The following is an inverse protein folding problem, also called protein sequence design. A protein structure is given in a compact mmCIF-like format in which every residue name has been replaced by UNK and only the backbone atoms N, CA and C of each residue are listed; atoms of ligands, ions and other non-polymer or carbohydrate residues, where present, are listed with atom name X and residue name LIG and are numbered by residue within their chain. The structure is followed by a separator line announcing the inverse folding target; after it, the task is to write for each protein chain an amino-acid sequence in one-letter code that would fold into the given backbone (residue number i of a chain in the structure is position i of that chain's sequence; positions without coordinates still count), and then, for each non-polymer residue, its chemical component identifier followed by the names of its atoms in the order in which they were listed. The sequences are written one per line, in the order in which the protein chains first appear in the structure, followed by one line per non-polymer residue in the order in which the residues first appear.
data_IF_531674334005
#
_entry.id   IF_531674334005
#
_cell.length_a   1.000
_cell.length_b   1.000
_cell.length_c   1.000
_cell.angle_alpha   90.00
_cell.angle_beta   90.00
_cell.angle_gamma   90.00
#
_symmetry.space_group_name_H-M   'P 1'
#
loop_
_entity.id
_entity.type
_entity.pdbx_description
1 polymer ?
#
# COMPACT_ATOMS: atom_id res chain seq x y z
N UNK A 1 42.11 -5.37 -26.62
CA UNK A 1 40.42 -4.61 -27.12
C UNK A 1 39.47 -5.80 -26.55
N UNK A 2 38.97 -5.22 -25.43
CA UNK A 2 37.60 -5.66 -24.64
C UNK A 2 36.25 -5.13 -25.36
N UNK A 3 35.64 -5.21 -25.93
CA UNK A 3 34.88 -4.27 -26.77
C UNK A 3 33.45 -4.25 -25.87
N UNK A 4 33.05 -2.78 -26.43
CA UNK A 4 31.76 -2.45 -25.84
C UNK A 4 30.89 -3.46 -25.56
N UNK A 5 30.73 -4.35 -26.10
CA UNK A 5 29.92 -5.92 -26.39
C UNK A 5 29.41 -6.27 -24.59
N UNK A 6 31.17 -6.64 -24.04
CA UNK A 6 31.09 -7.14 -22.85
C UNK A 6 30.66 -6.48 -21.32
N UNK A 7 30.67 -5.99 -21.77
CA UNK A 7 30.42 -4.83 -20.22
C UNK A 7 29.09 -4.53 -20.71
N UNK A 8 28.02 -4.60 -21.73
CA UNK A 8 26.38 -4.45 -21.85
C UNK A 8 25.57 -5.39 -21.36
N UNK A 9 26.30 -6.77 -21.87
CA UNK A 9 25.65 -7.61 -21.35
C UNK A 9 25.46 -7.92 -20.02
N UNK A 10 27.00 -7.88 -18.85
CA UNK A 10 27.48 -7.55 -17.85
C UNK A 10 26.53 -7.17 -16.92
N UNK A 11 25.91 -5.73 -17.56
CA UNK A 11 25.12 -5.20 -16.86
C UNK A 11 24.13 -5.15 -17.16
N UNK A 12 23.56 -5.93 -18.08
CA UNK A 12 21.85 -6.29 -18.58
C UNK A 12 21.67 -7.79 -17.31
N UNK A 13 23.00 -8.46 -17.59
CA UNK A 13 22.71 -9.70 -16.61
C UNK A 13 22.30 -9.20 -15.06
N UNK A 14 23.25 -8.23 -14.34
CA UNK A 14 23.32 -7.72 -13.26
C UNK A 14 21.89 -7.18 -12.94
N UNK A 15 21.55 -6.36 -13.51
CA UNK A 15 20.04 -5.78 -13.41
C UNK A 15 19.10 -6.94 -14.00
N UNK A 16 19.50 -7.67 -14.53
CA UNK A 16 17.76 -9.12 -14.77
C UNK A 16 18.06 -10.13 -13.39
N UNK A 17 19.23 -9.83 -12.92
CA UNK A 17 19.34 -10.80 -11.72
C UNK A 17 18.68 -9.74 -10.30
N UNK A 18 19.13 -8.54 -10.33
CA UNK A 18 18.44 -7.56 -8.96
C UNK A 18 17.19 -7.75 -9.29
N UNK A 19 16.25 -7.12 -10.70
CA UNK A 19 14.84 -7.15 -10.74
C UNK A 19 14.11 -8.92 -10.10
N UNK A 20 14.95 -9.50 -10.87
CA UNK A 20 14.07 -11.23 -10.22
C UNK A 20 14.31 -11.60 -8.82
N UNK A 21 14.99 -11.06 -8.31
CA UNK A 21 15.13 -11.26 -6.86
C UNK A 21 14.30 -10.31 -5.99
N UNK A 22 13.85 -8.93 -6.45
CA UNK A 22 13.17 -8.56 -5.90
C UNK A 22 11.84 -8.69 -6.21
N UNK A 23 11.37 -9.38 -7.30
CA UNK A 23 10.05 -10.03 -7.46
C UNK A 23 9.82 -11.05 -6.98
N UNK A 24 10.95 -11.87 -6.42
CA UNK A 24 10.90 -13.00 -5.57
C UNK A 24 10.12 -12.49 -4.32
N UNK A 25 10.46 -11.63 -3.90
CA UNK A 25 10.09 -10.84 -1.98
C UNK A 25 9.08 -10.04 -2.54
N UNK A 26 8.78 -9.56 -3.63
CA UNK A 26 7.51 -8.25 -3.94
C UNK A 26 5.94 -9.19 -3.65
N UNK A 27 5.48 -10.10 -3.53
CA UNK A 27 4.03 -10.80 -3.15
C UNK A 27 4.28 -10.78 -1.42
N UNK A 28 5.27 -11.17 -0.72
CA UNK A 28 5.41 -11.19 0.60
C UNK A 28 5.22 -9.34 1.01
N UNK A 29 6.31 -8.68 0.37
CA UNK A 29 6.34 -7.24 0.87
C UNK A 29 5.21 -6.39 0.78
N UNK A 30 4.70 -6.38 -0.54
CA UNK A 30 3.10 -6.18 -0.96
C UNK A 30 1.83 -6.49 0.23
N UNK A 31 2.09 -7.80 0.31
CA UNK A 31 1.10 -8.60 1.56
C UNK A 31 1.21 -7.80 3.00
N UNK A 32 2.61 -7.73 3.38
CA UNK A 32 2.90 -7.14 5.07
C UNK A 32 2.63 -5.62 4.50
N UNK A 33 2.62 -5.06 3.18
CA UNK A 33 2.21 -3.44 3.38
C UNK A 33 0.30 -3.47 3.20
N UNK A 34 -0.01 -4.11 3.00
CA UNK A 34 -2.04 -4.56 3.07
C UNK A 34 -2.03 -4.68 4.14
N UNK A 35 -1.07 -5.86 5.04
CA UNK A 35 -2.04 -5.93 6.43
C UNK A 35 -1.71 -4.64 7.59
N UNK A 36 -0.54 -4.29 7.36
CA UNK A 36 -0.19 -2.81 8.20
C UNK A 36 -1.08 -2.01 7.87
N UNK A 37 -1.33 -1.51 6.39
CA UNK A 37 -2.34 -0.53 6.65
C UNK A 37 -4.15 -0.86 6.99
N UNK A 38 -4.32 -2.42 6.66
CA UNK A 38 -5.85 -2.47 7.41
C UNK A 38 -5.79 -2.52 8.62
N UNK A 39 -4.74 -2.98 9.66
CA UNK A 39 -4.07 -3.14 10.76
C UNK A 39 -4.96 -1.37 11.02
N UNK A 40 -3.53 -0.34 10.86
CA UNK A 40 -3.98 1.27 10.71
C UNK A 40 -5.27 1.38 10.71
N UNK A 41 -5.81 1.29 9.58
CA UNK A 41 -7.37 2.01 9.33
C UNK A 41 -7.92 1.61 10.11
N UNK A 42 -8.09 0.15 10.99
CA UNK A 42 -9.03 0.09 11.54
C UNK A 42 -9.00 0.37 12.50
N UNK A 43 -7.53 0.51 13.56
CA UNK A 43 -7.01 1.45 14.97
C UNK A 43 -7.36 2.51 14.38
N UNK A 44 -7.49 3.33 13.47
CA UNK A 44 -7.96 4.54 13.53
C UNK A 44 -8.93 4.47 13.53
N UNK A 45 -10.42 3.78 13.13
CA UNK A 45 -11.66 4.07 13.11
C UNK A 45 -11.82 4.30 14.42
N UNK A 46 -11.45 3.12 15.16
CA UNK A 46 -11.75 2.61 16.66
C UNK A 46 -11.18 3.45 17.37
N UNK A 47 -10.34 4.51 17.60
CA UNK A 47 -9.56 5.72 17.92
C UNK A 47 -10.73 6.59 17.99
N UNK A 48 -11.13 6.91 16.68
CA UNK A 48 -12.07 8.24 16.55
C UNK A 48 -13.44 8.12 17.10
N UNK A 49 -13.89 6.84 17.12
CA UNK A 49 -15.28 6.05 17.21
C UNK A 49 -15.30 6.18 18.87
N UNK A 50 -14.27 6.21 19.27
CA UNK A 50 -13.92 5.96 21.35
C UNK A 50 -13.47 7.18 21.55
N UNK A 51 -13.33 8.42 20.67
CA UNK A 51 -13.06 9.94 20.88
C UNK A 51 -11.49 9.80 21.69
N UNK A 52 -10.60 8.94 21.72
CA UNK A 52 -9.17 8.55 21.18
C UNK A 52 -8.59 9.60 20.48
N UNK A 53 -8.73 9.88 19.47
CA UNK A 53 -8.02 10.04 18.08
C UNK A 53 -7.89 11.82 18.12
N UNK A 54 -6.97 11.95 18.49
CA UNK A 54 -5.91 13.51 18.17
C UNK A 54 -5.54 13.77 17.12
N UNK A 55 -4.80 14.75 17.24
CA UNK A 55 -3.72 15.34 16.31
C UNK A 55 -2.53 14.50 15.92
N UNK A 56 -2.02 14.57 17.20
CA UNK A 56 -0.70 13.25 17.36
C UNK A 56 -0.96 12.39 16.78
N UNK A 57 -2.08 11.56 16.70
CA UNK A 57 -2.55 10.42 16.22
C UNK A 57 -2.25 10.46 14.63
N UNK A 58 -2.37 11.59 14.34
CA UNK A 58 -1.68 11.22 12.41
C UNK A 58 -0.80 10.85 11.66
N UNK A 59 0.67 10.75 12.47
CA UNK A 59 1.39 10.30 11.66
C UNK A 59 1.47 9.06 11.95
N UNK A 60 0.88 8.29 13.11
CA UNK A 60 0.75 7.13 12.98
C UNK A 60 0.11 6.26 11.70
N UNK A 61 -1.39 7.31 11.24
CA UNK A 61 -1.83 6.87 9.92
C UNK A 61 -1.00 7.23 8.83
N UNK A 62 -0.30 8.36 8.63
CA UNK A 62 0.56 8.27 7.55
C UNK A 62 1.69 8.44 7.20
N UNK A 63 2.33 8.07 8.49
CA UNK A 63 3.88 7.35 8.57
C UNK A 63 3.84 5.62 7.38
N UNK A 64 2.76 4.81 7.77
CA UNK A 64 2.72 3.51 6.77
C UNK A 64 2.76 3.80 5.33
N UNK A 65 1.42 4.67 5.23
CA UNK A 65 1.03 5.51 4.06
C UNK A 65 2.10 5.64 2.91
N UNK A 66 3.22 6.53 3.38
CA UNK A 66 4.25 7.08 3.12
C UNK A 66 5.13 5.86 2.71
N UNK A 67 5.33 5.16 3.58
CA UNK A 67 6.30 4.08 3.32
C UNK A 67 5.62 2.96 2.43
N UNK A 68 4.09 2.48 2.28
CA UNK A 68 3.33 1.73 1.14
C UNK A 68 3.93 2.48 -0.13
N UNK A 69 3.66 4.03 -0.06
CA UNK A 69 3.58 5.01 -0.97
C UNK A 69 5.29 4.39 -2.21
N UNK A 70 6.32 4.82 -1.31
CA UNK A 70 7.48 5.22 -1.39
C UNK A 70 7.81 3.21 -2.02
N UNK A 71 7.51 2.21 -1.00
CA UNK A 71 7.48 0.45 -2.43
C UNK A 71 6.88 0.75 -3.31
N UNK A 72 5.32 1.10 -3.50
CA UNK A 72 4.50 1.07 -5.16
C UNK A 72 5.72 1.79 -6.04
N UNK A 73 6.19 2.98 -5.88
CA UNK A 73 7.33 3.41 -6.65
C UNK A 73 8.51 3.16 -6.94
N UNK A 74 8.72 2.22 -6.13
CA UNK A 74 9.69 1.50 -5.63
C UNK A 74 9.64 -0.14 -7.45
N UNK A 75 8.31 -0.03 -7.00
CA UNK A 75 7.88 -1.40 -7.66
C UNK A 75 7.92 -1.01 -9.04
N UNK A 76 7.09 0.23 -9.27
CA UNK A 76 6.65 0.98 -10.82
C UNK A 76 7.89 1.07 -11.28
N UNK A 77 8.41 1.71 -10.63
CA UNK A 77 10.37 1.93 -11.56
C UNK A 77 10.89 0.68 -11.63
N UNK A 78 10.26 -0.67 -11.78
CA UNK A 78 10.99 -2.59 -11.71
C UNK A 78 10.23 -2.85 -12.87
N UNK A 79 8.96 -2.53 -12.94
CA UNK A 79 7.70 -3.26 -13.41
C UNK A 79 8.10 -2.91 -14.80
N UNK A 80 8.90 -2.12 -16.13
CA UNK A 80 8.92 -2.20 -17.00
C UNK A 80 7.45 -1.67 -17.83
N UNK A 81 6.94 -2.31 -18.75
CA UNK A 81 6.07 -1.57 -19.78
C UNK A 81 4.71 -2.05 -19.24
N UNK A 82 4.62 -2.88 -18.13
CA UNK A 82 3.33 -3.75 -18.15
C UNK A 82 3.61 -4.26 -16.63
N UNK A 83 3.12 -3.63 -15.84
CA UNK A 83 2.95 -3.75 -14.10
C UNK A 83 1.86 -4.90 -14.24
N UNK A 84 2.49 -5.64 -12.67
CA UNK A 84 1.57 -6.47 -12.49
C UNK A 84 0.48 -5.78 -12.19
N UNK A 85 -1.19 -6.65 -12.11
CA UNK A 85 -2.08 -6.48 -11.61
C UNK A 85 -2.45 -6.06 -10.32
N UNK A 86 -1.43 -7.01 -9.62
CA UNK A 86 -1.35 -6.76 -8.24
C UNK A 86 -0.85 -5.31 -7.69
N UNK A 87 0.05 -4.96 -8.53
CA UNK A 87 0.70 -3.32 -8.10
C UNK A 87 -0.71 -2.49 -8.39
N UNK A 88 -1.15 -2.57 -9.69
CA UNK A 88 -2.69 -1.79 -9.75
C UNK A 88 -3.60 -1.69 -8.81
N UNK A 89 -3.81 -2.60 -8.21
CA UNK A 89 -4.75 -3.18 -7.10
C UNK A 89 -3.84 -2.13 -5.74
N UNK A 90 -3.03 -2.64 -5.83
CA UNK A 90 -2.29 -2.01 -4.87
C UNK A 90 -2.12 -0.28 -4.63
N UNK A 91 -2.02 -0.11 -5.94
CA UNK A 91 -1.97 1.87 -6.04
C UNK A 91 -3.77 2.44 -5.40
N UNK A 92 -4.88 1.41 -5.70
CA UNK A 92 -6.23 1.90 -5.93
C UNK A 92 -6.04 1.74 -4.30
N UNK A 93 -5.54 0.65 -3.51
CA UNK A 93 -5.31 0.73 -1.97
C UNK A 93 -4.94 1.78 -1.19
N UNK A 94 -3.60 2.18 -1.83
CA UNK A 94 -3.08 3.61 -1.00
C UNK A 94 -4.00 4.60 -1.79
N UNK A 95 -4.92 4.75 -2.69
CA UNK A 95 -5.98 6.16 -2.79
C UNK A 95 -7.00 5.99 -1.87
N UNK A 96 -7.65 4.49 -1.51
CA UNK A 96 -8.76 4.36 -0.41
C UNK A 96 -8.52 4.65 0.92
N UNK A 97 -7.01 4.07 1.10
CA UNK A 97 -6.31 4.31 2.58
C UNK A 97 -6.51 6.11 2.87
N UNK A 98 -5.71 6.70 1.73
CA UNK A 98 -5.69 8.64 2.03
C UNK A 98 -7.23 8.93 1.84
N UNK A 99 -8.09 8.45 0.92
CA UNK A 99 -9.40 8.95 1.77
C UNK A 99 -9.82 9.04 3.21
N UNK A 100 -9.47 7.27 3.31
CA UNK A 100 -9.70 7.25 4.48
C UNK A 100 -9.39 8.33 5.75
N UNK A 101 -7.93 8.13 5.38
CA UNK A 101 -7.44 9.24 6.60
C UNK A 101 -7.55 10.89 6.43
N UNK A 102 -8.07 11.09 5.14
CA UNK A 102 -8.65 13.01 5.18
C UNK A 102 -9.90 12.38 5.85
N UNK A 103 -10.92 11.43 5.87
CA UNK A 103 -12.26 11.43 6.58
C UNK A 103 -12.01 11.46 8.33
N UNK A 104 -10.86 10.72 8.58
CA UNK A 104 -10.70 10.42 9.93
C UNK A 104 -10.30 11.95 10.29
N UNK A 105 -9.20 12.97 10.05
CA UNK A 105 -9.11 14.30 9.84
C UNK A 105 -10.50 15.20 10.04
N UNK A 106 -11.50 14.90 9.46
CA UNK A 106 -12.53 15.75 9.11
C UNK A 106 -13.32 15.41 10.41
N UNK A 107 -13.52 13.94 10.34
CA UNK A 107 -14.91 13.61 11.22
C UNK A 107 -14.06 14.15 13.05
N UNK A 108 -12.38 14.43 12.93
CA UNK A 108 -11.60 14.67 14.30
C UNK A 108 -11.91 16.16 14.69
N UNK A 109 -11.93 16.97 13.67
CA UNK A 109 -12.30 18.56 13.14
C UNK A 109 -13.78 18.46 14.09
N UNK A 110 -14.30 18.20 13.17
CA UNK A 110 -16.02 18.24 13.34
C UNK A 110 -16.71 17.93 14.71
N UNK A 111 -15.75 17.51 15.86
CA UNK A 111 -16.29 17.32 17.01
C UNK A 111 -17.55 16.47 17.24
N UNK A 112 -17.74 15.59 16.60
CA UNK A 112 -19.11 15.13 15.96
C UNK A 112 -18.53 13.74 16.46
N UNK A 113 -18.50 12.92 17.84
CA UNK A 113 -17.96 11.57 17.57
C UNK A 113 -19.13 10.31 17.56
N UNK A 114 -20.54 11.00 17.69
CA UNK A 114 -21.88 10.44 17.60
C UNK A 114 -22.21 9.66 16.06
N UNK A 115 -21.97 10.62 15.28
CA UNK A 115 -21.94 10.59 13.91
C UNK A 115 -20.59 9.71 12.96
N UNK A 116 -19.39 9.86 13.79
CA UNK A 116 -18.58 9.04 13.59
C UNK A 116 -18.26 7.80 12.59
N UNK A 117 -19.18 7.36 13.55
CA UNK A 117 -18.94 5.58 12.90
C UNK A 117 -19.59 4.93 11.64
N UNK A 118 -21.21 6.33 11.69
CA UNK A 118 -21.72 5.76 10.21
C UNK A 118 -20.53 6.80 9.24
N UNK A 119 -20.47 7.92 9.31
CA UNK A 119 -19.14 8.49 8.49
C UNK A 119 -18.52 8.22 8.05
N UNK A 120 -17.53 6.79 8.76
CA UNK A 120 -16.39 6.01 8.54
C UNK A 120 -16.23 4.82 8.12
N UNK A 121 -17.79 4.36 8.22
CA UNK A 121 -18.10 2.83 7.37
C UNK A 121 -17.87 2.31 6.09
N UNK A 122 -18.70 3.82 5.03
CA UNK A 122 -18.22 2.83 4.05
C UNK A 122 -16.82 3.36 3.82
N UNK A 123 -15.60 4.37 4.16
CA UNK A 123 -14.65 4.70 3.63
C UNK A 123 -14.32 3.65 4.35
N UNK A 124 -14.14 2.57 5.45
CA UNK A 124 -13.32 1.84 6.07
C UNK A 124 -13.85 0.25 5.35
N UNK A 125 -14.68 0.24 4.52
CA UNK A 125 -15.27 -1.20 3.82
C UNK A 125 -14.27 -1.33 2.55
N UNK A 126 -14.40 0.16 2.11
CA UNK A 126 -13.56 0.52 0.51
C UNK A 126 -11.90 0.07 0.69
N UNK A 127 -11.49 0.26 2.32
CA UNK A 127 -9.78 -0.12 2.24
C UNK A 127 -10.01 -1.75 2.47
N UNK A 128 -10.73 -2.05 3.42
CA UNK A 128 -10.62 -3.08 3.39
C UNK A 128 -10.93 -4.71 1.62
N UNK A 129 -12.28 -3.84 1.28
CA UNK A 129 -12.51 -4.56 -0.39
C UNK A 129 -10.79 -4.25 -0.99
N UNK A 130 -10.29 -2.88 -1.20
CA UNK A 130 -9.80 -2.98 -1.58
C UNK A 130 -8.39 -3.84 -1.51
N UNK A 131 -7.91 -3.86 -0.16
CA UNK A 131 -6.92 -4.91 0.37
C UNK A 131 -7.05 -6.45 0.29
N UNK A 132 -8.39 -6.50 0.20
CA UNK A 132 -9.23 -8.19 -0.34
C UNK A 132 -8.68 -8.32 -1.89
N UNK A 133 -8.89 -7.63 -2.55
CA UNK A 133 -8.64 -7.49 -4.12
C UNK A 133 -7.13 -7.63 -3.98
N UNK A 134 -6.09 -6.73 -3.57
CA UNK A 134 -4.69 -6.56 -3.46
C UNK A 134 -4.47 -8.26 -3.16
N UNK A 135 -4.84 -9.02 -2.36
CA UNK A 135 -4.50 -10.30 -2.04
C UNK A 135 -5.09 -11.19 -2.82
N UNK A 136 -6.17 -11.25 -3.46
CA UNK A 136 -6.55 -11.82 -4.68
C UNK A 136 -5.68 -11.97 -6.03
N UNK A 137 -5.17 -10.89 -6.55
CA UNK A 137 -4.45 -10.76 -7.30
C UNK A 137 -2.90 -11.42 -7.24
N UNK A 138 -2.06 -11.14 -5.86
CA UNK A 138 -1.31 -11.73 -5.83
C UNK A 138 -0.96 -13.24 -5.68
N UNK A 139 -2.36 -13.78 -4.87
CA UNK A 139 -2.45 -15.34 -5.27
C UNK A 139 -2.75 -15.59 -6.94
N UNK A 140 -3.48 -14.97 -7.52
CA UNK A 140 -4.09 -14.93 -9.12
C UNK A 140 -1.90 -15.18 -9.79
N UNK A 141 -1.59 -14.46 -9.63
CA UNK A 141 -0.12 -13.80 -9.80
C UNK A 141 0.86 -15.11 -9.43
N UNK A 142 0.36 -15.99 -8.07
CA UNK A 142 1.39 -17.35 -7.54
C UNK A 142 2.26 -16.57 -6.76
N UNK A 143 2.02 -15.55 -6.13
CA UNK A 143 3.12 -14.42 -5.13
C UNK A 143 2.79 -14.90 -4.09
N UNK A 144 1.99 -15.18 -3.46
CA UNK A 144 1.45 -15.56 -2.35
C UNK A 144 0.55 -16.79 -2.02
N UNK A 145 0.71 -17.61 -1.27
CA UNK A 145 -0.34 -18.99 -1.42
C UNK A 145 -1.54 -18.50 -0.84
#
# INVERSE_FOLDING_TARGET
MVGPRGTSVKAALVLALLAGCFWRSYGRLAATHVDVLLGTARKGVDLVVNGRFTAESMPELTYPLERARAFAEGAHARAGATPPESLTAFDALLGRYQALVDALDRVRRAEQPDAARHALEAPLAAVEAAGTAVQASLRREGRIR
#
